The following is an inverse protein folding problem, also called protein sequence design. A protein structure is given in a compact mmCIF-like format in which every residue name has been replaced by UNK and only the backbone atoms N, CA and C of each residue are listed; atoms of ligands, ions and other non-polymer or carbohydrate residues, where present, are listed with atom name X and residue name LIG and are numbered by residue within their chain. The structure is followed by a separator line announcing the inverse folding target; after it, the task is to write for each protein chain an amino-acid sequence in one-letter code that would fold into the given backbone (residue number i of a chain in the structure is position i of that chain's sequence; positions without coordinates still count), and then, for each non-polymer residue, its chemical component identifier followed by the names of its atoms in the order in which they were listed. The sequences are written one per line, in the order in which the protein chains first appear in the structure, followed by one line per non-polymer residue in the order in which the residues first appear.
data_IF_241504777015
#
_entry.id   IF_241504777015
#
_cell.length_a   1.000
_cell.length_b   1.000
_cell.length_c   1.000
_cell.angle_alpha   90.00
_cell.angle_beta   90.00
_cell.angle_gamma   90.00
#
_symmetry.space_group_name_H-M   'P 1'
#
loop_
_entity.id
_entity.type
_entity.pdbx_description
1 polymer ?
#
# COMPACT_ATOMS: atom_id res chain seq x y z
N UNK A 1 7.37 -30.70 -5.78
CA UNK A 1 7.45 -30.44 -4.48
C UNK A 1 6.88 -28.91 -4.72
N UNK A 2 6.08 -28.76 -4.22
CA UNK A 2 5.61 -27.35 -4.44
C UNK A 2 5.87 -25.77 -3.62
N UNK A 3 6.38 -25.22 -4.90
CA UNK A 3 7.07 -23.97 -4.29
C UNK A 3 6.03 -22.63 -4.35
N UNK A 4 6.29 -22.32 -2.93
CA UNK A 4 5.17 -20.75 -2.90
C UNK A 4 5.96 -20.17 -3.65
N UNK A 5 5.21 -19.04 -4.57
CA UNK A 5 6.01 -17.59 -4.96
C UNK A 5 5.30 -16.75 -4.42
N UNK A 6 5.94 -15.64 -4.07
CA UNK A 6 5.32 -14.63 -3.68
C UNK A 6 4.57 -13.32 -5.12
N UNK A 7 3.47 -13.13 -4.61
CA UNK A 7 3.18 -12.47 -6.29
C UNK A 7 3.96 -10.96 -6.11
N UNK A 8 4.05 -10.73 -7.62
CA UNK A 8 5.24 -9.91 -8.08
C UNK A 8 4.55 -8.90 -8.83
N UNK A 9 4.39 -7.79 -8.77
CA UNK A 9 3.96 -6.59 -9.78
C UNK A 9 4.69 -6.61 -11.10
N UNK A 10 4.39 -6.94 -11.74
CA UNK A 10 4.60 -6.27 -13.21
C UNK A 10 4.56 -4.72 -13.36
N UNK A 11 4.07 -4.30 -13.08
CA UNK A 11 3.69 -2.46 -13.04
C UNK A 11 3.17 -1.67 -12.14
N UNK A 12 3.22 -0.76 -11.72
CA UNK A 12 2.72 -0.14 -10.52
C UNK A 12 2.50 1.10 -11.15
N UNK A 13 1.69 1.96 -11.01
CA UNK A 13 0.94 3.32 -11.44
C UNK A 13 0.32 4.02 -10.68
N UNK A 14 0.82 4.96 -10.70
CA UNK A 14 -0.06 6.41 -9.27
C UNK A 14 0.83 7.46 -8.81
N UNK A 15 1.60 7.99 -9.61
CA UNK A 15 2.38 8.38 -8.80
C UNK A 15 1.60 10.05 -9.28
N UNK A 16 1.49 10.84 -7.86
CA UNK A 16 0.71 12.43 -8.14
C UNK A 16 -0.79 12.32 -8.65
N UNK A 17 -1.12 10.88 -8.41
CA UNK A 17 -2.85 10.60 -9.10
C UNK A 17 -3.30 9.90 -7.37
N UNK A 18 -4.68 9.86 -7.45
CA UNK A 18 -5.31 9.83 -6.57
C UNK A 18 -5.86 7.90 -6.32
N UNK A 19 -5.65 7.35 -7.32
CA UNK A 19 -5.64 6.25 -7.45
C UNK A 19 -4.19 5.57 -8.14
N UNK A 20 -4.30 4.27 -7.38
CA UNK A 20 -2.99 3.62 -7.51
C UNK A 20 -3.07 1.77 -8.82
N UNK A 21 -2.91 1.77 -9.56
CA UNK A 21 -2.55 0.74 -10.56
C UNK A 21 -1.88 -0.43 -10.16
N UNK A 22 -1.99 -1.46 -10.27
CA UNK A 22 -1.52 -2.42 -10.07
C UNK A 22 -1.50 -3.61 -10.58
N UNK A 23 -0.45 -4.25 -11.88
CA UNK A 23 -0.83 -5.39 -12.75
C UNK A 23 0.11 -6.24 -11.78
N UNK A 24 -0.55 -7.61 -11.78
CA UNK A 24 0.48 -8.55 -11.29
C UNK A 24 0.88 -9.78 -12.22
N UNK A 25 1.92 -10.37 -11.72
CA UNK A 25 2.49 -11.20 -12.67
C UNK A 25 1.54 -12.07 -13.20
N UNK A 26 0.73 -12.38 -12.79
CA UNK A 26 -0.64 -13.70 -13.06
C UNK A 26 -1.25 -12.68 -13.99
N UNK A 27 -0.87 -11.64 -14.32
CA UNK A 27 -2.74 -11.04 -15.21
C UNK A 27 -3.35 -10.28 -14.29
N UNK A 28 -3.22 -10.49 -12.96
CA UNK A 28 -4.68 -9.92 -12.08
C UNK A 28 -4.25 -8.16 -12.42
N UNK A 29 -5.06 -7.20 -12.05
CA UNK A 29 -5.22 -6.29 -12.26
C UNK A 29 -6.09 -5.34 -10.78
N UNK A 30 -5.53 -4.83 -10.11
CA UNK A 30 -5.75 -3.90 -9.48
C UNK A 30 -5.67 -2.69 -9.01
N UNK A 31 -6.88 -1.63 -8.93
CA UNK A 31 -6.90 -0.53 -8.68
C UNK A 31 -7.11 0.11 -6.98
N UNK A 32 -5.92 0.99 -6.56
CA UNK A 32 -6.61 1.23 -5.11
C UNK A 32 -6.51 2.40 -5.41
N UNK A 33 -7.23 3.54 -4.16
CA UNK A 33 -7.39 4.78 -3.86
C UNK A 33 -6.56 4.95 -3.13
N UNK A 34 -5.56 6.27 -3.33
CA UNK A 34 -4.84 6.53 -2.67
C UNK A 34 -5.22 7.07 -1.27
N UNK A 35 -6.21 6.98 -1.10
CA UNK A 35 -6.58 7.49 0.72
C UNK A 35 -7.02 5.90 1.17
N UNK A 36 -7.23 5.14 0.20
CA UNK A 36 -7.49 3.80 0.75
C UNK A 36 -6.62 3.15 1.21
N UNK A 37 -5.35 3.61 0.53
CA UNK A 37 -4.00 2.81 0.97
C UNK A 37 -3.27 3.45 1.80
N UNK A 38 -3.85 5.02 2.09
CA UNK A 38 -3.20 5.54 3.34
C UNK A 38 -3.94 4.61 4.67
N UNK A 39 -5.32 4.86 4.68
CA UNK A 39 -6.15 4.18 5.66
C UNK A 39 -5.56 2.75 5.98
N UNK A 40 -5.08 2.34 4.99
CA UNK A 40 -4.44 0.54 5.91
C UNK A 40 -3.45 0.42 5.98
N UNK A 41 -2.14 2.04 6.39
CA UNK A 41 -0.99 1.68 6.77
C UNK A 41 -0.95 1.14 8.09
N UNK A 42 -0.39 0.35 8.41
CA UNK A 42 0.21 -0.42 9.95
C UNK A 42 1.30 -0.31 10.64
N UNK A 43 2.18 1.15 9.84
CA UNK A 43 3.38 1.35 10.98
C UNK A 43 3.19 1.78 12.05
N UNK A 44 3.81 1.90 12.96
CA UNK A 44 3.94 2.10 14.62
C UNK A 44 3.37 3.76 14.63
N UNK A 45 3.37 4.35 13.75
CA UNK A 45 2.64 5.81 13.86
C UNK A 45 1.21 5.95 13.64
N UNK A 46 0.43 4.60 12.66
CA UNK A 46 -1.04 4.30 12.72
C UNK A 46 -1.51 2.91 13.00
N UNK A 47 -0.76 2.63 14.06
CA UNK A 47 -1.55 1.27 14.64
C UNK A 47 -0.17 0.98 16.29
N UNK A 48 -0.80 1.01 16.87
CA UNK A 48 0.06 0.62 18.19
C UNK A 48 0.67 -0.75 18.00
N UNK A 49 1.75 -1.06 18.08
CA UNK A 49 2.40 -2.03 18.23
C UNK A 49 2.16 -3.01 19.36
N UNK A 50 1.82 -2.59 20.16
CA UNK A 50 1.81 -3.27 21.97
C UNK A 50 0.33 -3.71 21.55
N UNK A 51 -1.06 -3.33 21.04
CA UNK A 51 -1.86 -3.87 21.49
C UNK A 51 -2.61 -4.25 19.77
N UNK A 52 -2.18 -3.36 18.08
CA UNK A 52 -2.78 -3.28 17.25
C UNK A 52 -3.61 -2.38 17.23
N UNK A 53 -3.88 -1.78 18.07
CA UNK A 53 -5.43 -0.76 18.23
C UNK A 53 -4.55 0.40 16.88
N UNK A 54 -5.87 0.75 16.29
CA UNK A 54 -5.70 1.72 15.10
C UNK A 54 -5.60 3.31 15.63
N UNK A 55 -4.55 3.42 15.78
CA UNK A 55 -3.74 5.51 16.27
C UNK A 55 -4.96 5.43 15.65
N UNK A 56 -4.45 6.00 13.42
CA UNK A 56 -4.92 6.67 12.30
C UNK A 56 -6.57 6.73 12.50
N UNK A 57 -6.88 8.62 12.73
CA UNK A 57 -8.19 8.80 12.46
C UNK A 57 -8.44 9.18 10.81
N UNK A 58 -9.44 8.34 10.53
CA UNK A 58 -9.66 8.44 9.36
C UNK A 58 -9.91 10.06 8.26
N UNK A 59 -10.41 10.92 9.55
CA UNK A 59 -11.07 12.26 9.59
C UNK A 59 -9.74 13.06 9.29
N UNK A 60 -8.51 12.71 9.39
CA UNK A 60 -7.42 12.96 9.36
C UNK A 60 -6.23 12.82 8.13
N UNK A 61 -7.35 12.25 7.07
CA UNK A 61 -6.49 11.64 5.91
C UNK A 61 -7.09 12.72 5.06
N UNK A 62 -6.57 13.63 4.32
CA UNK A 62 -7.08 14.32 2.98
C UNK A 62 -7.89 13.31 2.12
N UNK A 63 -8.90 13.66 1.35
CA UNK A 63 -9.84 13.13 0.91
C UNK A 63 -9.43 13.06 -0.81
N UNK A 64 -8.33 14.19 -1.01
CA UNK A 64 -7.56 14.48 -2.25
C UNK A 64 -6.05 13.54 -2.27
N UNK A 65 -6.23 12.97 -1.14
CA UNK A 65 -4.23 12.66 -0.47
C UNK A 65 -3.57 12.12 -2.49
N UNK A 66 -2.43 11.91 -2.51
CA UNK A 66 -1.89 11.34 -3.27
C UNK A 66 -0.95 10.29 -3.39
N UNK A 67 -0.35 9.82 -3.94
CA UNK A 67 0.99 8.97 -3.63
C UNK A 67 2.19 9.85 -4.12
N UNK A 68 3.06 10.30 -4.07
CA UNK A 68 4.16 11.06 -3.65
C UNK A 68 5.44 10.70 -4.98
N UNK A 69 5.71 9.01 -3.87
CA UNK A 69 6.73 8.32 -4.41
C UNK A 69 6.21 6.76 -4.18
N UNK A 70 6.79 5.74 -4.64
CA UNK A 70 7.14 4.76 -4.15
C UNK A 70 8.44 3.57 -4.70
N UNK A 71 9.15 2.96 -3.47
CA UNK A 71 10.29 2.67 -3.21
C UNK A 71 9.56 1.04 -3.06
N UNK A 72 10.39 -0.14 -3.85
CA UNK A 72 10.29 -1.27 -3.64
C UNK A 72 11.33 -1.93 -2.20
N UNK A 73 10.74 -2.81 -1.77
CA UNK A 73 11.45 -3.09 -0.71
C UNK A 73 11.55 -4.33 -0.29
N UNK A 74 13.29 -4.76 -0.37
CA UNK A 74 13.58 -6.24 -1.40
C UNK A 74 12.67 -6.80 -2.16
N UNK A 75 12.05 -7.99 -2.24
CA UNK A 75 11.32 -8.33 -3.20
C UNK A 75 9.77 -8.68 -2.97
N UNK A 76 9.23 -8.04 -1.59
CA UNK A 76 8.20 -8.37 -0.52
C UNK A 76 7.32 -7.02 -0.57
N UNK A 77 7.82 -6.21 -0.74
CA UNK A 77 6.46 -5.08 -0.69
C UNK A 77 7.28 -3.96 -1.17
N UNK A 78 6.36 -2.52 -0.67
CA UNK A 78 6.29 -1.44 -1.02
C UNK A 78 6.23 -0.45 0.28
N UNK A 79 7.39 0.67 -0.08
CA UNK A 79 7.07 1.90 0.57
C UNK A 79 6.39 2.78 -0.12
N UNK A 80 5.51 3.50 0.33
CA UNK A 80 4.29 4.65 -0.20
C UNK A 80 4.55 5.51 0.50
N UNK A 81 4.42 6.52 -0.53
CA UNK A 81 4.80 7.99 0.26
C UNK A 81 3.96 8.69 -0.39
N UNK A 82 3.35 9.30 0.96
CA UNK A 82 1.84 9.63 0.87
C UNK A 82 1.70 11.62 0.56
N UNK A 83 1.31 12.20 0.14
CA UNK A 83 1.06 13.76 -0.08
C UNK A 83 0.75 14.58 1.09
N UNK A 84 -0.01 13.76 1.89
CA UNK A 84 0.40 14.22 3.75
C UNK A 84 1.14 14.17 4.23
N UNK A 85 2.82 13.91 4.11
CA UNK A 85 3.91 13.68 4.69
C UNK A 85 3.94 12.62 5.09
N UNK A 86 3.64 11.56 4.80
CA UNK A 86 3.37 10.28 5.49
C UNK A 86 4.13 9.40 4.87
N UNK A 87 5.91 8.97 5.12
CA UNK A 87 6.90 8.01 4.59
C UNK A 87 7.05 6.66 5.19
N UNK A 88 6.11 6.49 6.10
CA UNK A 88 6.66 4.97 6.70
C UNK A 88 6.23 3.85 6.72
N UNK A 89 5.02 4.09 5.77
CA UNK A 89 3.94 2.84 5.28
C UNK A 89 5.05 2.14 4.01
N UNK A 90 4.81 0.47 4.56
CA UNK A 90 5.43 -0.44 4.24
C UNK A 90 4.31 -1.49 3.77
N UNK A 91 3.90 -1.94 2.19
CA UNK A 91 2.88 -2.53 1.94
C UNK A 91 3.25 -3.90 1.16
N UNK A 92 2.98 -5.02 2.09
CA UNK A 92 3.64 -6.31 1.21
C UNK A 92 2.49 -6.97 0.70
N UNK A 93 3.28 -6.83 -0.63
CA UNK A 93 2.74 -7.72 -1.84
C UNK A 93 1.62 -8.93 -1.75
N UNK A 94 2.05 -9.95 -1.28
CA UNK A 94 1.35 -10.61 -0.05
C UNK A 94 -0.25 -10.42 -0.13
N UNK A 95 -0.27 -9.43 0.99
CA UNK A 95 -1.46 -8.60 1.80
C UNK A 95 -1.94 -7.83 0.44
N UNK A 96 -1.46 -6.85 0.03
CA UNK A 96 -2.47 -6.46 -1.14
C UNK A 96 -2.76 -7.47 -1.75
N UNK A 97 -2.39 -8.43 -2.52
CA UNK A 97 -3.10 -9.06 -3.53
C UNK A 97 -4.26 -10.06 -2.77
N UNK A 98 -4.10 -10.28 -1.43
CA UNK A 98 -5.12 -11.26 -1.13
C UNK A 98 -6.26 -10.43 -0.48
N UNK A 99 -6.21 -8.77 -0.45
CA UNK A 99 -7.26 -7.77 -0.31
C UNK A 99 -7.69 -7.16 -1.54
N UNK A 100 -7.77 -8.50 -2.44
CA UNK A 100 -8.05 -8.02 -3.81
C UNK A 100 -9.83 -7.06 -3.94
N UNK A 101 -10.04 -6.54 -4.92
CA UNK A 101 -11.06 -5.25 -5.32
C UNK A 101 -12.12 -6.08 -6.53
#
# INVERSE_FOLDING_TARGET
MYVATMPMPLEIVGLNRPDVRIVWDEGDEQVWGARELRLRCVCAMCRSEATGERILVDDTVPADITVTAMNLVGNYGLNIHFSDGHTTGIYRFRELKEAQR
#
